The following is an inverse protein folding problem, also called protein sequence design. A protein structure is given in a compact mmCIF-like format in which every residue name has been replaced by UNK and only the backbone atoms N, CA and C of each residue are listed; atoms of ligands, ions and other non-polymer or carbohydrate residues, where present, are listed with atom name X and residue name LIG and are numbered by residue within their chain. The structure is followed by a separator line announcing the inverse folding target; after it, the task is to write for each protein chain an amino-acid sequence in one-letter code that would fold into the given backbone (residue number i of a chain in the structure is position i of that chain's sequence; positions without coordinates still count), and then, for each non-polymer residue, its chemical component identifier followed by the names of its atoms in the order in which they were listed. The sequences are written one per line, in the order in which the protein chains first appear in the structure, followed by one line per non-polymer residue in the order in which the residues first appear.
data_IF_353674070935
#
_entry.id   IF_353674070935
#
_cell.length_a   1.000
_cell.length_b   1.000
_cell.length_c   1.000
_cell.angle_alpha   90.00
_cell.angle_beta   90.00
_cell.angle_gamma   90.00
#
_symmetry.space_group_name_H-M   'P 1'
#
loop_
_entity.id
_entity.type
_entity.pdbx_description
1 polymer ?
#
# COMPACT_ATOMS: atom_id res chain seq x y z
N UNK A 1 4.41 19.25 13.53
CA UNK A 1 5.14 18.50 12.37
C UNK A 1 3.70 18.40 11.15
N UNK A 2 3.87 19.11 9.98
CA UNK A 2 2.61 19.00 9.33
C UNK A 2 3.23 17.70 8.24
N UNK A 3 2.94 16.97 8.47
CA UNK A 3 3.73 15.39 7.59
C UNK A 3 3.55 15.46 6.14
N UNK A 4 2.00 16.31 5.91
CA UNK A 4 1.83 16.29 4.82
C UNK A 4 2.44 17.37 3.48
N UNK A 5 3.87 18.36 4.17
CA UNK A 5 4.45 18.40 3.39
C UNK A 5 5.64 17.93 2.76
N UNK A 6 5.72 17.01 4.05
CA UNK A 6 7.03 16.10 4.13
C UNK A 6 6.82 14.96 3.05
N UNK A 7 5.40 14.57 3.07
CA UNK A 7 5.00 13.48 2.27
C UNK A 7 5.35 14.42 1.01
N UNK A 8 4.80 15.65 0.83
CA UNK A 8 4.78 16.07 -0.56
C UNK A 8 5.81 16.36 -1.06
N UNK A 9 7.16 17.17 -0.44
CA UNK A 9 8.08 17.75 -0.83
C UNK A 9 9.38 17.27 -1.01
N UNK A 10 9.48 16.13 -0.15
CA UNK A 10 10.65 15.37 -0.22
C UNK A 10 12.10 15.78 0.04
N UNK A 11 11.52 16.72 1.37
CA UNK A 11 12.99 17.82 1.56
C UNK A 11 13.44 17.93 3.34
N UNK A 12 14.34 17.81 3.56
CA UNK A 12 14.94 18.62 5.16
C UNK A 12 16.63 18.76 5.07
N UNK A 13 16.71 19.82 5.66
CA UNK A 13 18.43 20.40 5.97
C UNK A 13 18.87 19.45 6.96
N UNK A 14 20.58 19.56 6.55
CA UNK A 14 21.21 18.23 7.68
C UNK A 14 21.28 19.44 8.97
N UNK A 15 21.73 18.73 10.05
CA UNK A 15 22.04 19.64 11.07
C UNK A 15 23.44 18.37 11.58
N UNK A 16 24.37 19.43 12.03
CA UNK A 16 26.00 18.57 12.90
C UNK A 16 25.54 17.59 13.80
N UNK A 17 26.68 17.24 13.82
CA UNK A 17 26.72 15.83 14.84
C UNK A 17 27.56 16.35 16.46
N UNK A 18 27.20 16.30 17.20
CA UNK A 18 27.77 17.04 18.44
C UNK A 18 28.17 15.30 19.47
N UNK A 19 28.96 14.99 19.60
CA UNK A 19 29.39 13.19 20.25
C UNK A 19 29.80 14.10 21.74
N UNK A 20 29.69 13.34 22.65
CA UNK A 20 29.74 12.78 24.20
C UNK A 20 29.02 12.90 25.52
N UNK A 21 28.51 11.57 25.66
CA UNK A 21 28.64 11.17 26.96
C UNK A 21 26.93 10.03 27.00
N UNK A 22 27.64 8.55 27.07
CA UNK A 22 26.43 7.47 26.82
C UNK A 22 26.02 7.00 28.08
N UNK A 23 24.72 7.05 27.98
CA UNK A 23 24.07 6.10 28.93
C UNK A 23 23.11 5.14 28.60
N UNK A 24 22.69 3.68 28.98
CA UNK A 24 22.39 2.61 28.27
C UNK A 24 21.36 3.31 26.91
N UNK A 25 20.52 3.91 26.92
CA UNK A 25 19.91 4.12 25.97
C UNK A 25 20.32 4.98 24.92
N UNK A 26 21.51 5.55 24.91
CA UNK A 26 22.42 5.94 23.58
C UNK A 26 23.01 4.55 23.13
N UNK A 27 23.49 3.62 23.96
CA UNK A 27 24.14 2.78 23.78
C UNK A 27 23.01 1.45 22.60
N UNK A 28 22.02 1.12 23.20
CA UNK A 28 20.81 0.84 22.54
C UNK A 28 20.29 1.71 21.18
N UNK A 29 20.74 2.94 21.15
CA UNK A 29 20.46 3.79 19.81
C UNK A 29 21.74 3.43 18.57
N UNK A 30 22.67 3.70 19.28
CA UNK A 30 23.80 3.45 18.08
C UNK A 30 23.92 1.78 18.01
N UNK A 31 23.50 0.85 18.58
CA UNK A 31 23.20 -0.58 18.05
C UNK A 31 22.13 -0.70 16.86
N UNK A 32 20.71 0.11 17.03
CA UNK A 32 20.41 0.17 16.32
C UNK A 32 20.10 1.48 15.08
N UNK A 33 21.25 1.92 15.16
CA UNK A 33 21.95 3.20 14.40
C UNK A 33 20.75 4.21 14.01
N UNK A 34 20.98 4.37 15.14
CA UNK A 34 20.18 6.05 15.90
C UNK A 34 20.38 6.77 15.95
N UNK A 35 19.93 7.93 16.03
CA UNK A 35 21.33 9.26 16.98
C UNK A 35 20.69 9.51 18.14
N UNK A 36 21.11 10.56 19.00
CA UNK A 36 20.75 10.74 20.48
C UNK A 36 19.77 12.15 20.61
N UNK A 37 19.26 12.23 19.28
CA UNK A 37 17.92 13.14 19.64
C UNK A 37 17.00 12.77 19.16
N UNK A 38 16.48 11.56 20.03
CA UNK A 38 15.38 10.64 20.60
C UNK A 38 14.11 11.38 19.98
N UNK A 39 14.18 12.76 19.71
CA UNK A 39 12.92 13.01 18.94
C UNK A 39 13.78 12.91 17.32
N UNK A 40 13.16 11.86 16.87
CA UNK A 40 13.27 11.03 14.82
C UNK A 40 13.71 12.27 14.29
N UNK A 41 14.83 11.70 13.74
CA UNK A 41 15.49 12.44 12.33
C UNK A 41 13.73 12.73 11.57
N UNK A 42 13.74 13.72 11.27
CA UNK A 42 12.12 14.06 9.78
C UNK A 42 12.79 13.04 9.16
N UNK A 43 11.64 12.01 9.20
CA UNK A 43 11.98 10.80 8.11
C UNK A 43 11.54 11.59 6.64
N UNK A 44 12.20 11.38 6.18
CA UNK A 44 11.94 12.09 4.33
C UNK A 44 11.40 11.23 3.78
N UNK A 45 10.11 11.73 3.79
CA UNK A 45 9.88 10.56 2.36
C UNK A 45 10.58 10.71 1.29
N UNK A 46 11.05 9.67 0.58
CA UNK A 46 12.10 9.84 -0.58
C UNK A 46 10.99 10.48 -1.76
N UNK A 47 11.92 10.98 -2.64
CA UNK A 47 10.47 10.97 -4.05
C UNK A 47 10.36 9.84 -4.58
N UNK A 48 8.93 9.30 -4.87
CA UNK A 48 8.48 8.64 -5.83
C UNK A 48 9.45 8.33 -6.99
N UNK A 49 9.52 9.07 -7.87
CA UNK A 49 10.22 9.09 -8.98
C UNK A 49 11.62 8.49 -8.93
N UNK A 50 12.49 7.89 -7.78
CA UNK A 50 13.42 7.53 -7.53
C UNK A 50 13.50 6.00 -8.36
N UNK A 51 12.40 5.51 -7.57
CA UNK A 51 11.66 4.26 -7.69
C UNK A 51 11.63 3.89 -9.31
N UNK A 52 12.08 3.07 -10.26
CA UNK A 52 12.46 2.77 -11.58
C UNK A 52 11.04 2.27 -11.82
N UNK A 53 10.95 2.91 -12.93
CA UNK A 53 9.44 2.71 -13.89
C UNK A 53 8.30 3.32 -13.20
N UNK A 54 8.23 3.83 -12.16
CA UNK A 54 7.38 4.90 -11.68
C UNK A 54 6.93 6.23 -12.48
N UNK A 55 7.94 6.82 -12.88
CA UNK A 55 7.42 8.00 -14.29
C UNK A 55 6.60 7.41 -15.52
N UNK A 56 7.14 6.27 -16.14
CA UNK A 56 6.17 5.19 -16.55
C UNK A 56 5.08 4.79 -16.57
N UNK A 57 5.05 4.30 -14.75
CA UNK A 57 3.56 4.29 -14.33
C UNK A 57 2.86 5.14 -14.38
N UNK A 58 2.95 6.04 -13.98
CA UNK A 58 2.36 7.34 -13.75
C UNK A 58 1.63 7.88 -15.25
N UNK A 59 3.02 7.93 -15.84
CA UNK A 59 2.30 8.53 -17.16
C UNK A 59 1.07 7.54 -17.93
N UNK A 60 1.46 6.17 -17.86
CA UNK A 60 0.26 5.23 -18.22
C UNK A 60 -1.05 5.27 -17.51
N UNK A 61 -1.30 5.72 -16.29
CA UNK A 61 -2.39 5.34 -15.40
C UNK A 61 -3.26 6.77 -15.93
N UNK A 62 -2.32 8.07 -16.02
CA UNK A 62 -2.40 9.28 -16.38
C UNK A 62 -2.95 9.95 -17.87
N UNK A 63 -2.70 9.10 -18.83
CA UNK A 63 -3.02 8.76 -19.93
C UNK A 63 -4.61 7.29 -19.92
N UNK A 64 -4.49 6.80 -19.00
CA UNK A 64 -5.86 5.73 -18.88
C UNK A 64 -7.27 6.25 -18.00
N UNK A 65 -7.09 7.37 -17.27
CA UNK A 65 -7.67 8.78 -16.70
C UNK A 65 -8.32 9.10 -17.68
N UNK A 66 -7.53 9.86 -18.97
CA UNK A 66 -7.72 11.15 -19.59
C UNK A 66 -9.14 10.41 -20.64
N UNK A 67 -8.60 9.10 -20.92
CA UNK A 67 -9.19 7.79 -22.35
C UNK A 67 -9.95 7.47 -21.82
N UNK A 68 -10.46 7.62 -19.91
CA UNK A 68 -11.45 6.82 -19.02
C UNK A 68 -11.67 4.88 -19.59
N UNK A 69 -10.32 5.04 -19.75
CA UNK A 69 -10.02 3.57 -20.32
C UNK A 69 -10.44 3.03 -18.79
N UNK A 70 -10.64 1.15 -18.38
CA UNK A 70 -10.92 0.65 -17.38
C UNK A 70 -9.72 0.20 -16.58
N UNK A 71 -9.32 0.30 -15.59
CA UNK A 71 -8.18 0.27 -14.92
C UNK A 71 -8.14 -1.16 -14.21
N UNK A 72 -7.47 -2.01 -14.36
CA UNK A 72 -8.23 -3.70 -13.62
C UNK A 72 -7.23 -3.63 -12.65
N UNK A 73 -7.30 -3.99 -10.94
CA UNK A 73 -6.23 -3.88 -10.24
C UNK A 73 -6.22 -5.29 -9.54
N UNK A 74 -5.34 -6.17 -9.93
CA UNK A 74 -5.19 -7.08 -9.37
C UNK A 74 -4.25 -6.99 -7.96
N UNK A 75 -4.76 -7.34 -6.89
CA UNK A 75 -4.11 -7.94 -5.05
C UNK A 75 -3.67 -8.80 -5.04
N UNK A 76 -2.61 -9.01 -3.85
CA UNK A 76 -2.87 -9.74 -2.92
C UNK A 76 -4.10 -10.40 -2.06
N UNK A 77 -4.33 -11.56 -1.00
CA UNK A 77 -5.38 -11.98 -0.36
C UNK A 77 -5.17 -11.76 1.13
N UNK A 78 -3.72 -11.49 1.16
CA UNK A 78 -3.69 -11.02 2.75
C UNK A 78 -3.95 -9.56 3.05
N UNK A 79 -3.65 -8.80 4.20
CA UNK A 79 -3.96 -7.88 4.86
C UNK A 79 -3.07 -6.77 4.02
N UNK A 80 -1.27 -7.12 3.06
CA UNK A 80 -1.18 -5.68 2.50
C UNK A 80 -1.61 -5.50 1.64
N UNK A 81 -1.83 -7.01 0.33
CA UNK A 81 -2.48 -6.91 -0.54
C UNK A 81 -3.41 -6.32 -0.62
N UNK A 82 -4.68 -6.60 0.18
CA UNK A 82 -6.00 -5.97 0.65
C UNK A 82 -5.81 -4.36 0.45
N UNK A 83 -4.98 -4.39 1.46
CA UNK A 83 -5.20 -2.93 1.85
C UNK A 83 -4.62 -1.86 0.61
N UNK A 84 -3.27 -2.39 0.43
CA UNK A 84 -3.03 -1.84 -1.33
C UNK A 84 -4.02 -1.75 -2.08
N UNK A 85 -4.95 -2.62 -2.70
CA UNK A 85 -5.89 -2.34 -3.42
C UNK A 85 -6.90 -1.76 -3.52
N UNK A 86 -7.59 -1.89 -1.74
CA UNK A 86 -8.50 -0.76 -1.47
C UNK A 86 -7.58 0.98 -1.45
N UNK A 87 -6.50 1.38 -0.93
CA UNK A 87 -5.89 2.19 -0.81
C UNK A 87 -5.67 2.69 -2.68
N UNK A 88 -5.25 1.97 -3.71
CA UNK A 88 -4.86 2.78 -4.53
C UNK A 88 -6.35 2.91 -5.83
N UNK A 89 -7.70 1.75 -5.46
CA UNK A 89 -8.53 2.23 -5.73
C UNK A 89 -9.46 3.13 -5.39
N UNK A 90 -9.20 3.24 -3.75
CA UNK A 90 -10.15 4.24 -3.55
C UNK A 90 -9.02 5.85 -4.38
N UNK A 91 -7.94 5.62 -3.95
CA UNK A 91 -7.30 7.13 -4.91
C UNK A 91 -7.61 7.16 -6.22
N UNK A 92 -7.74 6.32 -7.04
CA UNK A 92 -8.24 6.36 -8.92
C UNK A 92 -9.82 6.46 -8.84
N UNK A 93 -10.44 6.19 -8.16
CA UNK A 93 -11.65 6.47 -8.14
C UNK A 93 -11.70 7.86 -7.87
N UNK A 94 -11.42 8.29 -6.84
CA UNK A 94 -11.39 10.09 -6.24
C UNK A 94 -10.84 11.11 -7.45
N UNK A 95 -9.96 10.18 -8.11
CA UNK A 95 -9.10 11.19 -9.42
C UNK A 95 -10.27 10.56 -10.76
N UNK A 96 -11.50 10.24 -10.78
CA UNK A 96 -12.31 10.05 -11.09
C UNK A 96 -12.45 8.46 -12.66
N UNK A 97 -11.18 8.01 -12.12
CA UNK A 97 -11.01 6.70 -13.47
C UNK A 97 -12.65 5.29 -12.56
N UNK A 98 -12.11 4.84 -13.72
CA UNK A 98 -13.11 3.49 -13.84
C UNK A 98 -12.16 2.43 -13.64
N UNK A 99 -12.86 2.26 -12.14
CA UNK A 99 -11.68 1.01 -11.62
C UNK A 99 -12.91 -0.55 -11.34
N UNK A 100 -12.09 -1.52 -11.81
CA UNK A 100 -12.47 -2.64 -11.49
C UNK A 100 -10.93 -3.70 -10.25
N UNK A 101 -11.45 -4.38 -9.64
CA UNK A 101 -10.52 -4.85 -8.78
C UNK A 101 -10.57 -6.57 -8.70
N UNK A 102 -9.57 -6.98 -8.69
CA UNK A 102 -9.46 -8.41 -8.34
C UNK A 102 -8.71 -9.12 -7.00
N UNK A 103 -8.82 -9.69 -6.06
CA UNK A 103 -8.02 -10.73 -5.02
C UNK A 103 -8.57 -11.88 -5.43
N UNK A 104 -7.42 -12.56 -5.89
CA UNK A 104 -7.46 -14.19 -5.68
C UNK A 104 -7.45 -14.96 -4.84
N UNK A 105 -8.60 -15.98 -4.95
CA UNK A 105 -8.60 -16.60 -3.95
C UNK A 105 -7.42 -17.59 -3.46
N UNK A 106 -6.78 -17.63 -1.99
CA UNK A 106 -5.65 -18.34 -1.82
C UNK A 106 -5.58 -19.90 -1.90
N UNK A 107 -6.84 -20.70 -2.07
CA UNK A 107 -6.95 -21.91 -1.66
C UNK A 107 -7.45 -22.47 -3.01
N UNK A 108 -8.02 -22.09 -4.29
CA UNK A 108 -8.14 -22.28 -5.46
C UNK A 108 -7.11 -21.95 -6.32
N UNK A 109 -6.22 -20.61 -6.16
CA UNK A 109 -5.69 -20.14 -7.29
C UNK A 109 -4.37 -19.35 -7.09
N UNK A 110 -4.20 -19.82 -6.13
CA UNK A 110 -2.78 -19.49 -5.46
C UNK A 110 -1.85 -17.98 -5.02
N UNK A 111 -0.68 -17.93 -4.97
CA UNK A 111 -0.40 -16.30 -4.82
C UNK A 111 -0.01 -15.77 -6.24
N UNK A 112 0.00 -14.51 -6.18
CA UNK A 112 0.48 -13.77 -7.40
C UNK A 112 -0.76 -13.52 -8.50
N UNK A 113 -0.62 -12.73 -9.99
CA UNK A 113 -1.07 -12.86 -11.18
C UNK A 113 -1.02 -14.49 -11.66
N UNK A 114 -2.13 -14.52 -12.21
CA UNK A 114 -2.43 -15.96 -12.36
C UNK A 114 -3.61 -16.17 -13.70
N UNK A 115 -3.68 -17.43 -14.28
CA UNK A 115 -4.45 -17.35 -15.81
C UNK A 115 -5.89 -17.06 -15.12
N UNK A 116 -6.37 -17.17 -13.90
CA UNK A 116 -7.53 -16.73 -13.54
C UNK A 116 -7.30 -14.87 -13.61
N UNK A 117 -6.84 -14.25 -12.85
CA UNK A 117 -6.73 -12.74 -12.66
C UNK A 117 -6.36 -12.40 -14.46
N UNK A 118 -5.61 -13.02 -15.20
CA UNK A 118 -5.81 -12.23 -16.41
C UNK A 118 -6.61 -12.43 -17.27
N UNK A 119 -7.56 -13.73 -17.55
CA UNK A 119 -8.82 -14.19 -17.91
C UNK A 119 -9.66 -12.93 -17.36
N UNK A 120 -10.02 -12.67 -16.02
CA UNK A 120 -10.90 -12.02 -15.82
C UNK A 120 -10.73 -10.13 -16.30
N UNK A 121 -9.09 -10.04 -15.83
CA UNK A 121 -8.70 -8.46 -16.88
C UNK A 121 -9.50 -8.18 -17.89
N UNK A 122 -8.84 -9.55 -18.69
CA UNK A 122 -9.82 -9.21 -20.38
C UNK A 122 -11.33 -9.26 -20.54
N UNK A 123 -11.76 -10.49 -19.36
CA UNK A 123 -13.32 -10.24 -19.59
C UNK A 123 -14.10 -8.87 -19.30
N UNK A 124 -13.51 -8.15 -18.13
CA UNK A 124 -13.92 -7.36 -18.27
C UNK A 124 -13.51 -5.67 -18.79
N UNK A 125 -12.38 -6.28 -19.98
CA UNK A 125 -12.93 -5.14 -21.04
C UNK A 125 -11.44 -4.60 -20.46
N UNK A 126 -10.59 -4.65 -19.45
CA UNK A 126 -9.31 -3.48 -19.46
C UNK A 126 -8.14 -3.35 -20.04
N UNK A 127 -7.89 -2.10 -20.17
CA UNK A 127 -6.98 -2.01 -21.12
C UNK A 127 -5.69 -1.32 -20.21
N UNK A 128 -5.64 -1.74 -18.85
CA UNK A 128 -4.45 -1.27 -18.52
C UNK A 128 -4.91 -2.23 -17.02
N UNK A 129 -4.01 -3.20 -16.96
CA UNK A 129 -3.87 -4.08 -15.23
C UNK A 129 -2.54 -3.13 -14.37
N UNK A 130 -2.69 -3.17 -13.47
CA UNK A 130 -1.87 -2.98 -12.07
C UNK A 130 -2.14 -3.74 -11.35
N UNK A 131 -0.33 -4.54 -11.03
CA UNK A 131 -0.78 -5.45 -9.57
C UNK A 131 -0.62 -4.24 -8.26
N UNK A 132 -1.04 -5.28 -7.56
CA UNK A 132 -0.53 -4.25 -6.21
C UNK A 132 0.18 -5.20 -5.24
N UNK A 133 1.10 -5.33 -5.10
CA UNK A 133 1.95 -6.16 -3.63
C UNK A 133 1.74 -7.32 -4.52
N UNK A 134 2.07 -7.74 -5.41
CA UNK A 134 2.16 -8.84 -6.26
C UNK A 134 2.81 -8.61 -7.67
N UNK A 135 3.19 -9.90 -8.42
CA UNK A 135 3.82 -9.92 -10.29
C UNK A 135 4.52 -9.79 -10.16
N UNK A 136 5.98 -9.41 -9.58
CA UNK A 136 7.13 -9.15 -10.13
C UNK A 136 8.08 -10.31 -10.82
N UNK A 137 6.77 -11.66 -10.47
CA UNK A 137 7.29 -12.66 -11.16
C UNK A 137 6.58 -13.50 -11.92
N UNK A 138 5.26 -12.73 -12.11
CA UNK A 138 4.43 -13.78 -13.17
C UNK A 138 4.72 -13.17 -15.02
N UNK A 139 5.77 -13.65 -15.36
CA UNK A 139 6.57 -13.45 -16.43
C UNK A 139 5.36 -14.00 -17.66
N UNK A 140 4.74 -15.43 -17.41
CA UNK A 140 4.00 -15.49 -18.44
C UNK A 140 2.56 -14.72 -18.64
N UNK A 141 1.99 -14.91 -17.46
CA UNK A 141 0.67 -14.15 -17.16
C UNK A 141 0.91 -12.58 -17.82
N UNK A 142 1.90 -11.78 -17.85
CA UNK A 142 1.89 -10.40 -18.65
C UNK A 142 2.26 -10.49 -19.93
N UNK A 143 2.96 -11.46 -19.84
CA UNK A 143 2.91 -11.91 -21.74
C UNK A 143 1.78 -12.32 -22.07
N UNK A 144 0.85 -12.57 -21.65
CA UNK A 144 -0.52 -13.08 -21.89
C UNK A 144 -1.67 -11.59 -22.39
N UNK A 145 -1.40 -11.05 -21.07
CA UNK A 145 -1.85 -9.71 -21.28
C UNK A 145 -1.32 -8.73 -22.28
N UNK A 146 -0.27 -9.00 -22.52
CA UNK A 146 0.69 -7.79 -23.61
C UNK A 146 -0.32 -8.37 -25.14
N UNK A 147 0.36 -9.69 -24.81
CA UNK A 147 -1.10 -10.16 -26.34
C UNK A 147 -2.27 -9.71 -26.79
N UNK A 148 -2.93 -9.49 -25.59
CA UNK A 148 -4.36 -9.50 -25.36
C UNK A 148 -3.95 -7.93 -25.68
N UNK A 149 -3.29 -7.06 -25.87
CA UNK A 149 -3.44 -5.54 -25.85
C UNK A 149 -4.14 -5.26 -25.05
N UNK A 150 -3.27 -5.56 -23.30
CA UNK A 150 -4.07 -4.77 -22.18
C UNK A 150 -2.10 -4.48 -21.55
N UNK A 151 -2.00 -3.37 -21.54
CA UNK A 151 -0.90 -2.82 -20.17
C UNK A 151 -1.02 -3.48 -19.31
N UNK A 152 0.36 -3.59 -18.90
CA UNK A 152 0.78 -4.25 -17.36
C UNK A 152 1.96 -3.67 -17.00
N UNK A 153 1.36 -2.87 -15.30
CA UNK A 153 2.32 -2.05 -13.95
C UNK A 153 2.05 -2.87 -13.15
N UNK A 154 3.44 -3.37 -12.64
CA UNK A 154 3.44 -4.01 -11.53
C UNK A 154 4.08 -2.86 -10.43
N UNK A 155 3.52 -3.19 -9.57
CA UNK A 155 3.67 -2.52 -7.98
C UNK A 155 4.03 -3.55 -7.01
N UNK A 156 5.04 -3.61 -6.59
CA UNK A 156 5.00 -4.79 -5.40
C UNK A 156 6.53 -4.75 -4.52
N UNK A 157 6.78 -5.32 -3.67
CA UNK A 157 8.08 -5.35 -3.10
C UNK A 157 8.61 -6.57 -2.83
N UNK A 158 8.28 -7.67 -3.64
CA UNK A 158 9.12 -8.96 -2.98
C UNK A 158 10.32 -9.05 -4.16
N UNK A 159 11.25 -9.95 -3.28
CA UNK A 159 12.58 -9.81 -4.12
C UNK A 159 12.37 -10.70 -5.35
N UNK A 160 12.86 -9.81 -6.50
CA UNK A 160 12.59 -10.35 -7.78
C UNK A 160 13.11 -11.36 -8.56
N UNK A 161 12.80 -11.89 -9.81
CA UNK A 161 13.55 -12.87 -10.44
C UNK A 161 14.72 -13.04 -10.62
N UNK A 162 15.16 -13.57 -11.41
CA UNK A 162 16.37 -13.79 -12.36
C UNK A 162 16.16 -12.81 -13.49
N UNK A 163 14.95 -12.26 -14.66
CA UNK A 163 14.55 -11.50 -15.24
C UNK A 163 12.73 -10.99 -14.86
N UNK A 164 12.56 -9.53 -15.30
CA UNK A 164 11.44 -9.16 -14.75
C UNK A 164 10.49 -9.31 -15.70
N UNK A 165 9.11 -9.38 -15.52
CA UNK A 165 8.08 -9.45 -16.75
C UNK A 165 8.06 -8.36 -17.34
N UNK A 166 7.54 -8.74 -18.83
CA UNK A 166 7.45 -7.84 -19.70
C UNK A 166 6.58 -6.83 -19.96
N UNK A 167 6.40 -6.19 -18.71
CA UNK A 167 5.37 -5.53 -17.87
C UNK A 167 5.81 -3.87 -18.69
N UNK A 168 5.08 -2.94 -19.05
CA UNK A 168 5.24 -1.20 -19.44
C UNK A 168 5.57 -0.76 -17.90
N UNK A 169 5.44 -1.12 -17.04
CA UNK A 169 6.09 -0.59 -15.58
C UNK A 169 6.30 -1.55 -14.88
N UNK A 170 7.20 -1.75 -14.06
CA UNK A 170 7.67 -2.45 -12.97
C UNK A 170 8.21 -1.51 -11.64
N UNK A 171 7.49 -1.28 -10.60
CA UNK A 171 7.86 -0.51 -9.71
C UNK A 171 8.11 -1.26 -8.45
N UNK A 172 9.32 -1.19 -8.09
CA UNK A 172 9.77 -2.63 -7.06
C UNK A 172 10.58 -1.56 -6.33
N UNK A 173 10.81 -1.62 -5.16
CA UNK A 173 11.93 -1.17 -4.62
C UNK A 173 13.33 -1.84 -4.51
N UNK A 174 13.01 -3.57 -4.40
CA UNK A 174 14.15 -4.03 -4.79
C UNK A 174 14.73 -4.87 -5.99
N UNK A 175 14.45 -3.99 -7.15
CA UNK A 175 15.16 -4.29 -8.34
C UNK A 175 16.15 -3.86 -8.43
N UNK A 176 16.85 -4.71 -9.34
CA UNK A 176 18.36 -4.98 -9.16
C UNK A 176 19.48 -3.74 -9.57
N UNK A 177 18.33 -3.40 -10.74
CA UNK A 177 18.69 -2.31 -11.71
C UNK A 177 18.23 -0.43 -10.73
N UNK A 178 17.48 -0.91 -9.70
CA UNK A 178 16.75 0.48 -9.03
C UNK A 178 17.76 0.95 -8.34
N UNK A 179 17.17 2.68 -7.72
CA UNK A 179 18.58 3.06 -6.74
C UNK A 179 17.36 3.91 -5.77
N UNK A 180 16.04 3.44 -5.37
CA UNK A 180 15.29 3.84 -4.50
C UNK A 180 15.99 3.95 -3.09
N UNK A 181 16.12 5.14 -2.13
CA UNK A 181 16.91 4.92 -0.83
C UNK A 181 16.63 3.63 0.19
N UNK A 182 14.98 3.40 0.00
CA UNK A 182 14.52 2.99 1.09
C UNK A 182 13.77 1.36 0.42
N UNK A 183 14.80 0.17 1.01
CA UNK A 183 14.33 -0.78 -0.21
C UNK A 183 13.09 -1.57 0.69
N UNK A 184 13.01 -1.24 2.22
CA UNK A 184 11.99 -2.07 3.07
C UNK A 184 10.95 -1.33 3.14
N UNK A 185 9.69 -0.93 1.68
CA UNK A 185 8.59 -0.75 2.11
C UNK A 185 7.72 -2.02 2.02
N UNK A 186 6.69 -2.06 2.24
CA UNK A 186 5.46 -2.75 2.08
C UNK A 186 5.06 -2.28 0.63
N UNK A 187 3.92 -3.64 0.14
CA UNK A 187 3.25 -3.07 -1.09
C UNK A 187 2.45 -1.95 -0.56
N UNK A 188 1.85 -2.04 0.06
CA UNK A 188 1.02 -0.54 0.41
C UNK A 188 1.46 0.52 0.89
N UNK A 189 2.68 0.35 1.22
CA UNK A 189 4.02 1.62 0.94
C UNK A 189 4.25 1.90 -0.46
N UNK A 190 4.62 0.77 -1.18
CA UNK A 190 4.87 1.43 -2.84
C UNK A 190 3.53 1.47 -3.42
N UNK A 191 1.85 1.51 -3.10
CA UNK A 191 1.16 1.71 -3.81
C UNK A 191 1.09 3.57 -3.19
N UNK A 192 1.13 3.79 -2.10
CA UNK A 192 1.09 5.06 -1.81
C UNK A 192 2.34 5.89 -2.12
N UNK A 193 3.29 5.40 -2.21
CA UNK A 193 4.42 6.40 -3.48
C UNK A 193 3.85 6.57 -5.05
N UNK A 194 2.83 5.32 -5.25
CA UNK A 194 2.22 5.23 -6.54
C UNK A 194 1.32 6.42 -6.59
N UNK A 195 0.37 6.65 -5.51
CA UNK A 195 -0.39 7.62 -5.28
C UNK A 195 0.19 9.13 -5.42
N UNK A 196 0.87 8.90 -4.56
CA UNK A 196 2.06 10.21 -4.37
C UNK A 196 2.22 10.81 -5.82
N UNK A 197 3.28 9.74 -6.23
CA UNK A 197 3.04 10.52 -7.56
C UNK A 197 2.72 10.81 -8.66
N UNK A 198 1.39 10.10 -8.69
CA UNK A 198 0.24 10.79 -9.15
C UNK A 198 -1.01 11.88 -9.02
N UNK A 199 -0.43 11.98 -7.55
CA UNK A 199 -1.04 13.50 -6.93
C UNK A 199 -0.15 14.60 -7.80
N UNK A 200 1.34 14.64 -7.38
CA UNK A 200 1.76 15.27 -8.20
C UNK A 200 1.64 15.41 -9.20
N UNK A 201 1.48 14.63 -10.14
CA UNK A 201 1.25 14.67 -11.57
C UNK A 201 0.27 15.19 -12.33
N UNK A 202 -0.68 14.93 -11.27
CA UNK A 202 -2.14 15.85 -11.67
C UNK A 202 -2.89 16.85 -10.51
N UNK A 203 -1.82 17.01 -10.61
CA UNK A 203 -1.82 18.53 -9.77
C UNK A 203 -2.98 18.46 -8.57
N UNK A 204 -2.98 17.28 -7.50
CA UNK A 204 -3.78 17.35 -6.82
C UNK A 204 -3.45 17.76 -5.18
N UNK A 205 -3.92 18.29 -4.70
CA UNK A 205 -4.03 18.59 -3.15
C UNK A 205 -3.26 17.83 -2.26
N UNK A 206 -2.17 18.14 -1.41
CA UNK A 206 -1.85 16.87 -0.39
C UNK A 206 -2.90 16.08 0.43
N UNK A 207 -3.45 16.80 0.81
CA UNK A 207 -4.57 16.19 1.73
C UNK A 207 -5.73 15.14 1.12
N UNK A 208 -5.20 15.69 -0.42
CA UNK A 208 -6.20 13.93 -1.15
C UNK A 208 -5.11 12.71 -0.59
N UNK A 209 -4.36 12.60 0.06
CA UNK A 209 -3.89 11.25 0.17
C UNK A 209 -3.86 10.49 1.92
N UNK A 210 -4.43 11.60 2.85
CA UNK A 210 -3.95 12.21 4.29
C UNK A 210 -4.61 11.10 4.62
N UNK A 211 -6.29 10.41 4.23
CA UNK A 211 -6.74 9.35 4.84
C UNK A 211 -5.95 7.53 4.38
N UNK A 212 -5.66 7.51 3.53
CA UNK A 212 -5.37 6.07 2.83
C UNK A 212 -3.93 6.11 3.29
N UNK A 213 -3.52 6.91 4.37
CA UNK A 213 -2.34 6.46 5.33
C UNK A 213 -2.77 5.47 6.00
N UNK A 214 -3.72 5.82 6.60
CA UNK A 214 -4.38 4.74 7.49
C UNK A 214 -4.10 3.41 6.56
N UNK A 215 -4.68 2.89 5.04
CA UNK A 215 -4.61 2.05 4.46
C UNK A 215 -3.03 1.36 4.35
N UNK A 216 -2.19 2.37 4.19
CA UNK A 216 -0.75 2.13 4.26
C UNK A 216 0.09 1.44 5.09
N UNK A 217 -0.49 2.54 6.56
CA UNK A 217 0.27 1.44 7.84
C UNK A 217 -0.46 0.47 8.08
N UNK A 218 -1.79 0.15 7.67
CA UNK A 218 -2.36 -1.44 8.05
C UNK A 218 -1.69 -2.16 7.02
N UNK A 219 -1.57 -2.11 5.50
CA UNK A 219 -0.46 -3.12 5.45
C UNK A 219 0.89 -3.32 5.57
N UNK A 220 1.45 -2.30 6.00
CA UNK A 220 2.96 -2.01 6.04
C UNK A 220 3.33 -2.80 7.92
N UNK A 221 1.95 -2.70 8.84
CA UNK A 221 2.16 -3.18 9.77
C UNK A 221 2.14 -4.67 9.94
N UNK A 222 0.66 -5.21 9.21
CA UNK A 222 0.47 -6.72 8.89
C UNK A 222 1.21 -7.76 8.33
N UNK A 223 2.23 -6.65 7.17
CA UNK A 223 3.32 -7.61 6.89
C UNK A 223 4.59 -7.40 7.72
N UNK A 224 4.54 -7.11 8.64
CA UNK A 224 5.74 -7.45 9.76
C UNK A 224 6.55 -6.55 9.51
N UNK A 225 7.02 -5.40 8.81
CA UNK A 225 7.44 -4.62 8.42
C UNK A 225 8.81 -4.35 9.32
N UNK A 226 9.97 -3.96 8.98
CA UNK A 226 10.55 -3.23 9.65
C UNK A 226 9.89 -1.42 9.88
N UNK A 227 9.65 -1.17 11.48
CA UNK A 227 9.64 -0.13 11.63
C UNK A 227 10.30 1.31 11.56
N UNK A 228 11.54 1.46 11.13
CA UNK A 228 12.44 2.61 10.20
C UNK A 228 11.96 3.43 9.43
N UNK A 229 12.68 4.01 9.01
CA UNK A 229 12.40 5.18 7.65
C UNK A 229 11.30 5.05 7.09
N UNK A 230 10.83 5.33 6.49
CA UNK A 230 9.80 5.78 5.61
C UNK A 230 8.73 5.09 6.43
N UNK A 231 8.61 3.73 6.77
CA UNK A 231 7.54 2.36 7.36
C UNK A 231 7.25 3.06 8.64
N UNK A 232 8.54 3.51 9.27
CA UNK A 232 8.08 4.45 10.70
C UNK A 232 6.71 5.87 10.45
N UNK A 233 7.64 6.53 9.40
CA UNK A 233 6.63 7.58 9.84
C UNK A 233 5.08 7.56 8.66
N UNK A 234 4.81 6.03 7.54
CA UNK A 234 3.72 5.85 7.51
C UNK A 234 2.94 5.50 8.63
N UNK A 235 3.30 4.84 9.11
CA UNK A 235 2.28 4.06 10.24
C UNK A 235 2.33 5.17 11.23
N UNK A 236 3.51 5.98 11.48
CA UNK A 236 3.19 7.25 12.96
C UNK A 236 1.85 7.80 11.96
N UNK A 237 1.86 8.17 10.81
CA UNK A 237 0.75 9.32 10.20
C UNK A 237 -0.61 8.64 10.31
N UNK A 238 -0.23 7.26 9.77
CA UNK A 238 -2.04 6.00 9.39
C UNK A 238 -2.43 5.97 10.84
N UNK A 239 -1.83 5.55 11.89
CA UNK A 239 -2.38 5.63 13.27
C UNK A 239 -2.96 7.01 13.82
N UNK A 240 -2.55 8.16 13.63
CA UNK A 240 -2.53 9.67 13.71
C UNK A 240 -4.03 9.82 12.96
N UNK A 241 -4.32 9.04 11.93
CA UNK A 241 -5.49 9.47 10.80
C UNK A 241 -6.45 8.33 11.01
N UNK A 242 -5.99 7.27 11.82
CA UNK A 242 -6.99 5.91 12.36
C UNK A 242 -7.61 6.81 13.91
N UNK A 243 -7.01 7.06 14.24
CA UNK A 243 -7.73 7.85 15.80
C UNK A 243 -8.31 8.75 15.19
N UNK A 244 -8.16 9.87 14.02
CA UNK A 244 -8.85 10.81 13.93
C UNK A 244 -10.47 10.02 12.77
N UNK A 245 -10.88 8.61 13.19
CA UNK A 245 -11.86 8.43 12.31
C UNK A 245 -11.80 8.05 10.60
N UNK A 246 -10.08 8.28 9.69
CA UNK A 246 -10.12 8.07 8.92
C UNK A 246 -10.92 6.80 8.44
N UNK A 247 -11.29 6.96 7.15
CA UNK A 247 -12.36 5.61 6.54
C UNK A 247 -13.15 4.78 7.57
N UNK A 248 -14.38 4.75 6.86
CA UNK A 248 -15.60 3.95 7.67
C UNK A 248 -15.33 2.39 7.80
N UNK A 249 -14.53 1.98 6.84
CA UNK A 249 -14.75 0.75 7.32
C UNK A 249 -13.10 0.42 8.04
N UNK A 250 -12.03 1.27 8.18
CA UNK A 250 -11.23 1.04 9.32
C UNK A 250 -11.62 1.65 10.54
N UNK A 251 -12.64 2.26 10.80
CA UNK A 251 -13.40 2.75 12.10
C UNK A 251 -14.16 1.48 12.85
N UNK A 252 -15.11 0.91 11.47
CA UNK A 252 -16.04 -0.16 12.20
C UNK A 252 -14.93 -1.25 12.59
N UNK A 253 -13.98 -1.89 11.71
CA UNK A 253 -13.08 -2.90 11.85
C UNK A 253 -12.73 -2.61 13.35
N UNK A 254 -12.14 -1.54 13.77
CA UNK A 254 -11.24 -1.10 15.29
C UNK A 254 -11.99 -1.39 16.19
N UNK A 255 -13.40 -0.66 16.00
CA UNK A 255 -14.94 -0.82 16.65
C UNK A 255 -14.88 -2.72 17.38
N UNK A 256 -15.58 -2.96 15.97
CA UNK A 256 -15.63 -4.99 16.02
C UNK A 256 -14.35 -5.96 16.34
N UNK A 257 -12.83 -5.41 16.48
CA UNK A 257 -11.72 -5.66 17.10
C UNK A 257 -11.97 -5.18 18.60
N UNK A 258 -12.36 -4.32 18.84
CA UNK A 258 -12.80 -3.69 20.39
C UNK A 258 -11.80 -3.31 20.73
N UNK A 259 -11.23 -2.20 19.77
CA UNK A 259 -9.88 -1.43 20.06
C UNK A 259 -10.15 -0.02 20.30
N UNK A 260 -9.81 0.73 21.56
CA UNK A 260 -9.83 1.92 22.02
C UNK A 260 -9.25 3.20 20.53
N UNK A 261 -9.92 4.17 19.88
CA UNK A 261 -9.86 4.80 18.86
C UNK A 261 -8.89 5.88 19.46
N UNK A 262 -8.58 6.71 20.67
CA UNK A 262 -7.57 7.67 20.84
C UNK A 262 -6.65 6.74 21.36
N UNK A 263 -6.35 5.47 21.65
CA UNK A 263 -5.21 4.95 22.51
C UNK A 263 -4.87 3.64 21.41
N UNK A 264 -4.70 3.26 19.85
CA UNK A 264 -4.69 2.72 18.84
C UNK A 264 -2.98 3.08 19.32
N UNK A 265 -2.63 1.62 18.76
CA UNK A 265 -1.15 1.22 18.50
C UNK A 265 -0.90 0.07 17.72
N UNK A 266 0.29 0.09 17.12
CA UNK A 266 1.04 -1.00 15.54
C UNK A 266 0.82 -2.02 16.77
N UNK A 267 0.62 -2.38 17.65
CA UNK A 267 0.84 -3.73 18.82
C UNK A 267 -0.83 -3.91 18.28
N UNK A 268 -1.55 -3.10 18.91
CA UNK A 268 -3.06 -3.66 18.21
C UNK A 268 -3.89 -3.71 17.02
N UNK A 269 -2.94 -2.68 16.41
CA UNK A 269 -3.31 -3.28 15.03
C UNK A 269 -2.93 -4.80 14.40
N UNK A 270 -1.59 -5.24 14.89
CA UNK A 270 -1.18 -6.43 14.39
C UNK A 270 -2.00 -7.58 14.89
N UNK A 271 -2.13 -7.22 16.45
CA UNK A 271 -2.80 -8.85 17.22
C UNK A 271 -4.39 -8.50 17.33
N UNK A 272 -4.88 -7.77 16.80
CA UNK A 272 -6.41 -7.85 16.88
C UNK A 272 -6.84 -7.11 15.67
N UNK A 273 -6.38 -6.31 14.73
CA UNK A 273 -7.24 -6.01 13.67
C UNK A 273 -6.76 -7.02 12.13
N UNK A 274 -5.26 -6.54 11.98
CA UNK A 274 -4.85 -7.55 10.97
C UNK A 274 -5.54 -9.22 11.04
N UNK A 275 -5.88 -9.83 12.33
CA UNK A 275 -5.91 -11.39 12.04
C UNK A 275 -7.29 -11.11 11.49
N UNK A 276 -8.43 -10.38 11.47
CA UNK A 276 -9.96 -10.36 11.26
C UNK A 276 -9.69 -10.53 9.79
N UNK A 277 -9.06 -9.21 9.17
CA UNK A 277 -8.69 -9.34 8.13
C UNK A 277 -8.27 -10.39 6.90
N UNK A 278 -7.00 -11.26 7.43
CA UNK A 278 -6.38 -12.51 7.17
C UNK A 278 -7.42 -13.41 7.25
N UNK A 279 -7.93 -13.48 8.14
CA UNK A 279 -9.34 -14.58 8.62
C UNK A 279 -10.33 -14.87 7.22
N UNK A 280 -10.85 -13.72 6.33
CA UNK A 280 -11.43 -13.51 5.11
C UNK A 280 -10.60 -13.99 4.21
N UNK A 281 -9.39 -13.95 4.10
CA UNK A 281 -8.57 -14.96 2.81
C UNK A 281 -8.51 -15.90 3.30
N UNK A 282 -8.06 -16.28 4.11
CA UNK A 282 -7.90 -18.11 4.59
C UNK A 282 -9.43 -18.66 4.20
N UNK A 283 -10.71 -17.50 4.23
CA UNK A 283 -12.10 -18.68 4.30
C UNK A 283 -12.32 -18.28 2.55
N UNK A 284 -11.64 -18.00 1.89
CA UNK A 284 -11.60 -17.46 0.41
C UNK A 284 -13.28 -16.54 0.27
N UNK A 285 -13.03 -15.13 1.43
CA UNK A 285 -13.81 -14.00 1.07
C UNK A 285 -13.32 -12.99 1.68
N UNK A 286 -11.65 -13.19 0.86
CA UNK A 286 -11.08 -11.46 0.74
C UNK A 286 -11.74 -10.36 -0.10
N UNK A 287 -12.92 -10.59 -0.69
CA UNK A 287 -13.38 -9.76 -1.31
C UNK A 287 -14.36 -8.66 -0.16
N UNK A 288 -14.97 -9.25 1.02
CA UNK A 288 -15.83 -8.70 1.96
C UNK A 288 -14.51 -8.17 2.53
N UNK A 289 -13.50 -7.90 2.74
CA UNK A 289 -12.09 -8.13 3.22
C UNK A 289 -12.10 -6.58 2.54
N UNK A 290 -11.96 -6.44 1.34
CA UNK A 290 -11.58 -5.45 0.34
C UNK A 290 -12.60 -4.25 0.66
N UNK A 291 -13.86 -5.01 0.34
CA UNK A 291 -15.06 -4.22 0.92
C UNK A 291 -15.16 -3.54 1.56
N UNK A 292 -15.14 -3.55 2.74
CA UNK A 292 -14.93 -3.22 4.17
C UNK A 292 -14.03 -1.72 3.96
N UNK A 293 -12.90 -2.50 3.89
CA UNK A 293 -12.08 -1.11 3.78
C UNK A 293 -11.78 -0.10 2.43
N UNK A 294 -12.61 -0.44 0.92
CA UNK A 294 -13.47 0.46 0.57
C UNK A 294 -14.32 0.83 0.86
N UNK A 295 -15.21 0.81 1.47
CA UNK A 295 -16.27 1.50 1.55
C UNK A 295 -16.40 2.74 2.77
N UNK A 296 -17.03 3.44 1.92
CA UNK A 296 -17.54 4.84 1.92
C UNK A 296 -19.26 4.93 3.04
N UNK A 297 -19.46 4.23 3.16
CA UNK A 297 -20.62 4.08 3.98
C UNK A 297 -20.98 3.59 5.14
N UNK A 298 -21.26 4.13 6.33
CA UNK A 298 -20.28 3.43 7.39
C UNK A 298 -21.35 2.28 8.01
N UNK A 299 -23.04 2.32 7.72
CA UNK A 299 -23.61 1.06 8.09
C UNK A 299 -23.35 -0.22 7.30
N UNK A 300 -22.82 0.17 6.06
CA UNK A 300 -22.26 -1.01 5.10
C UNK A 300 -21.42 -1.70 5.66
N UNK A 301 -20.35 -0.64 6.48
CA UNK A 301 -19.05 -0.96 6.85
C UNK A 301 -19.35 -1.52 8.07
N UNK A 302 -19.94 -1.01 9.16
CA UNK A 302 -20.56 -1.69 10.36
C UNK A 302 -20.57 -3.41 9.50
N UNK A 303 -21.78 -4.08 8.94
CA UNK A 303 -22.16 -5.10 8.90
C UNK A 303 -21.16 -5.96 8.34
N UNK A 304 -19.96 -5.46 7.25
CA UNK A 304 -18.86 -6.41 6.76
C UNK A 304 -17.79 -6.09 8.01
N UNK A 305 -17.65 -5.49 8.86
CA UNK A 305 -17.00 -5.23 10.29
C UNK A 305 -17.26 -6.66 10.92
N UNK A 306 -18.31 -7.04 11.44
CA UNK A 306 -19.15 -7.96 12.00
C UNK A 306 -18.91 -9.02 11.76
N UNK A 307 -19.18 -9.27 10.06
CA UNK A 307 -19.28 -10.97 9.44
C UNK A 307 -17.54 -10.89 9.43
N UNK A 308 -16.57 -10.09 9.57
CA UNK A 308 -15.31 -10.43 9.60
C UNK A 308 -15.18 -10.91 11.01
N UNK A 309 -15.57 -10.09 12.36
CA UNK A 309 -15.30 -10.44 13.68
C UNK A 309 -16.20 -11.96 13.51
N UNK A 310 -17.29 -12.63 13.31
CA UNK A 310 -17.60 -13.92 13.61
C UNK A 310 -16.91 -14.78 12.74
N UNK A 311 -15.78 -14.49 11.36
CA UNK A 311 -14.97 -15.53 11.00
C UNK A 311 -13.90 -15.65 11.24
N UNK A 312 -13.50 -14.30 12.85
CA UNK A 312 -12.35 -14.58 12.99
C UNK A 312 -12.27 -15.06 14.71
N UNK A 313 -13.54 -15.74 15.05
CA UNK A 313 -14.20 -16.37 16.44
C UNK A 313 -13.81 -17.66 16.02
#
# INVERSE_FOLDING_TARGET
MDWLNTLWLGRSKRAETTLLQGNIADFLMSERGLSENGSGEAVTFHDPLLMRDMDRAVTRISRALASEELIFIHGDYDVDGISSTALLSLFLRRAGARVETYIPNRLDEGYGLKANGVDEAIRAGARLLITVDCGIRSLDEVAQLQEQGVDTIITDHHEPGQTLPAALAVVDPHRHDGSYPFVGLAGAGVALKLCQALAAHLELEPASLRELLALAALGTIADVMQLTGENRAIVKAGLAEMRRGALPGISELLKAAGTDMPAITAKALAFRVSPRLNAAGRMGDASAALALLSSQNAAESRTLALQLEEKNT
#
